data_IF_889663940203
#
_entry.id   IF_889663940203
#
_cell.length_a   1.000
_cell.length_b   1.000
_cell.length_c   1.000
_cell.angle_alpha   90.00
_cell.angle_beta   90.00
_cell.angle_gamma   90.00
#
_symmetry.space_group_name_H-M   'P 1'
#
loop_
_entity.id
_entity.type
_entity.pdbx_description
1 polymer ?
#
# COMPACT_ATOMS: atom_id res chain seq x y z
N UNK A 1 -7.37 -39.49 -78.69
CA UNK A 1 -5.97 -40.55 -78.66
C UNK A 1 -5.28 -39.78 -77.89
N UNK A 2 -4.78 -39.81 -76.98
CA UNK A 2 -3.31 -39.66 -76.19
C UNK A 2 -2.35 -37.89 -76.37
N UNK A 3 -3.04 -37.73 -74.71
CA UNK A 3 -1.43 -37.04 -74.43
C UNK A 3 -1.52 -37.21 -73.04
N UNK A 4 -0.11 -36.55 -72.55
CA UNK A 4 0.46 -37.71 -71.44
C UNK A 4 1.56 -37.01 -70.94
N UNK A 5 1.03 -35.77 -69.85
CA UNK A 5 1.77 -35.24 -69.17
C UNK A 5 1.80 -35.65 -67.23
N UNK A 6 2.49 -35.23 -66.54
CA UNK A 6 2.90 -35.87 -65.80
C UNK A 6 3.31 -34.86 -64.12
N UNK A 7 2.56 -35.63 -63.35
CA UNK A 7 2.93 -35.37 -61.66
C UNK A 7 2.31 -36.54 -60.91
N UNK A 8 2.59 -37.11 -59.91
CA UNK A 8 2.57 -37.87 -58.65
C UNK A 8 2.40 -37.39 -57.81
N UNK A 9 2.16 -37.77 -56.64
CA UNK A 9 1.02 -38.95 -56.08
C UNK A 9 0.17 -37.91 -54.84
N UNK A 10 -0.53 -38.65 -53.64
CA UNK A 10 -1.90 -38.66 -53.00
C UNK A 10 -1.37 -38.36 -51.59
N UNK A 11 -2.41 -36.84 -51.07
CA UNK A 11 -1.75 -36.21 -50.22
C UNK A 11 -1.71 -37.21 -48.87
N UNK A 12 -1.47 -36.49 -47.54
CA UNK A 12 -2.17 -36.74 -47.00
C UNK A 12 -2.57 -35.16 -46.14
N UNK A 13 -3.42 -34.77 -45.48
CA UNK A 13 -4.16 -33.84 -45.08
C UNK A 13 -3.78 -32.98 -44.25
N UNK A 14 -3.85 -31.38 -44.55
CA UNK A 14 -3.21 -30.45 -43.15
C UNK A 14 -4.63 -30.27 -42.04
N UNK A 15 -4.79 -30.38 -41.12
CA UNK A 15 -5.41 -29.34 -40.33
C UNK A 15 -4.59 -28.26 -40.51
N UNK A 16 -5.61 -27.58 -40.79
CA UNK A 16 -5.70 -25.99 -39.91
C UNK A 16 -6.15 -24.86 -40.42
N UNK A 17 -7.51 -24.57 -40.10
CA UNK A 17 -8.14 -23.14 -40.17
C UNK A 17 -9.25 -23.25 -41.78
N UNK A 18 -10.41 -22.54 -40.73
CA UNK A 18 -10.99 -21.22 -41.66
C UNK A 18 -10.47 -20.28 -41.56
N UNK A 19 -10.10 -19.01 -42.35
CA UNK A 19 -10.75 -18.65 -43.93
C UNK A 19 -11.23 -17.77 -43.40
N UNK A 20 -11.51 -16.52 -43.89
CA UNK A 20 -12.22 -15.62 -43.85
C UNK A 20 -11.86 -13.84 -43.41
N UNK A 21 -11.22 -13.16 -44.26
CA UNK A 21 -11.40 -11.74 -43.99
C UNK A 21 -12.63 -10.97 -43.36
N UNK A 22 -12.65 -10.20 -42.31
CA UNK A 22 -13.77 -9.31 -42.46
C UNK A 22 -13.44 -7.80 -41.88
N UNK A 23 -12.31 -7.63 -41.85
CA UNK A 23 -12.75 -5.84 -41.35
C UNK A 23 -12.41 -5.34 -40.95
N UNK A 24 -11.72 -4.12 -40.21
CA UNK A 24 -12.00 -3.55 -39.18
C UNK A 24 -10.37 -3.32 -38.34
N UNK A 25 -9.62 -2.09 -38.52
CA UNK A 25 -7.88 -2.18 -37.89
C UNK A 25 -8.39 -2.73 -36.40
N UNK A 26 -7.16 -3.04 -36.00
CA UNK A 26 -7.15 -3.87 -34.51
C UNK A 26 -6.64 -3.23 -33.60
N UNK A 27 -7.25 -2.37 -33.36
CA UNK A 27 -7.23 -1.69 -31.55
C UNK A 27 -6.48 -2.91 -31.03
N UNK A 28 -5.73 -2.50 -30.15
CA UNK A 28 -4.84 -3.46 -29.43
C UNK A 28 -5.09 -3.32 -27.94
N UNK A 29 -6.60 -3.61 -27.87
CA UNK A 29 -7.02 -4.09 -26.85
C UNK A 29 -7.04 -4.79 -25.91
N UNK A 30 -6.55 -5.03 -24.80
CA UNK A 30 -6.35 -5.73 -23.85
C UNK A 30 -7.89 -6.88 -23.44
N UNK A 31 -7.44 -8.31 -24.08
CA UNK A 31 -8.73 -8.88 -24.10
C UNK A 31 -9.12 -9.13 -22.51
N UNK A 32 -8.61 -8.86 -21.65
CA UNK A 32 -8.25 -9.15 -20.50
C UNK A 32 -9.03 -7.70 -20.10
N UNK A 33 -8.57 -6.56 -20.51
CA UNK A 33 -9.56 -5.13 -19.79
C UNK A 33 -10.81 -5.51 -20.63
N UNK A 34 -11.26 -6.07 -22.29
CA UNK A 34 -12.56 -6.05 -22.47
C UNK A 34 -13.50 -6.83 -21.66
N UNK A 35 -12.71 -8.11 -21.46
CA UNK A 35 -13.74 -9.15 -20.23
C UNK A 35 -14.37 -8.52 -19.21
N UNK A 36 -12.80 -7.63 -18.50
CA UNK A 36 -13.21 -7.00 -16.99
C UNK A 36 -14.73 -5.82 -17.71
N UNK A 37 -14.58 -5.80 -18.30
CA UNK A 37 -15.47 -3.83 -18.93
C UNK A 37 -16.62 -4.77 -19.02
N UNK A 38 -16.30 -6.03 -20.04
CA UNK A 38 -17.94 -6.44 -20.20
C UNK A 38 -18.61 -6.82 -18.92
N UNK A 39 -18.27 -7.81 -17.73
CA UNK A 39 -18.40 -8.13 -16.24
C UNK A 39 -18.79 -7.18 -15.66
N UNK A 40 -18.37 -6.15 -15.67
CA UNK A 40 -19.02 -4.82 -14.77
C UNK A 40 -20.42 -4.30 -15.67
N UNK A 41 -20.54 -4.71 -16.72
CA UNK A 41 -22.04 -4.12 -16.91
C UNK A 41 -23.07 -4.56 -15.82
N UNK A 42 -23.35 -5.56 -15.83
CA UNK A 42 -24.44 -6.35 -14.87
C UNK A 42 -24.44 -5.15 -13.75
N UNK A 43 -23.01 -5.06 -13.00
CA UNK A 43 -22.89 -4.57 -12.22
C UNK A 43 -23.64 -3.08 -11.86
N UNK A 44 -23.08 -2.73 -12.69
CA UNK A 44 -23.15 -0.88 -12.87
C UNK A 44 -24.87 -0.88 -13.12
N UNK A 45 -25.58 -1.79 -13.75
CA UNK A 45 -27.01 -1.62 -14.36
C UNK A 45 -28.03 -1.94 -12.84
N UNK A 46 -27.49 -3.22 -12.15
CA UNK A 46 -27.94 -3.34 -10.90
C UNK A 46 -27.67 -2.29 -9.95
N UNK A 47 -26.30 -1.16 -9.88
CA UNK A 47 -26.21 -0.24 -9.13
C UNK A 47 -26.90 0.86 -9.41
N UNK A 48 -27.24 1.29 -10.85
CA UNK A 48 -28.45 2.22 -11.47
C UNK A 48 -29.27 2.06 -10.97
N UNK A 49 -30.15 0.65 -11.49
CA UNK A 49 -31.53 0.52 -10.43
C UNK A 49 -31.58 0.53 -8.99
N UNK A 50 -30.64 0.36 -8.61
CA UNK A 50 -30.81 0.86 -6.80
C UNK A 50 -31.19 2.00 -6.46
N UNK A 51 -30.23 2.65 -7.51
CA UNK A 51 -30.46 4.14 -7.40
C UNK A 51 -32.34 4.90 -7.67
N UNK A 52 -33.10 4.40 -8.23
CA UNK A 52 -34.38 4.64 -8.49
C UNK A 52 -35.21 4.34 -7.15
N UNK A 53 -34.66 3.71 -6.31
CA UNK A 53 -35.42 4.24 -4.90
C UNK A 53 -34.15 5.18 -4.18
N UNK A 54 -35.03 6.60 -3.82
CA UNK A 54 -35.15 7.23 -3.21
C UNK A 54 -34.98 7.32 -1.53
N UNK A 55 -34.96 6.18 -0.96
CA UNK A 55 -35.08 5.71 0.08
C UNK A 55 -34.07 6.54 1.53
N UNK A 56 -33.23 7.47 0.77
CA UNK A 56 -32.02 7.86 1.75
C UNK A 56 -32.09 9.48 1.36
N UNK A 57 -33.57 9.96 2.65
CA UNK A 57 -33.52 11.55 2.68
C UNK A 57 -31.91 11.76 3.86
N UNK A 58 -30.85 12.28 3.04
CA UNK A 58 -30.15 13.15 3.81
C UNK A 58 -30.54 14.02 4.83
N UNK A 59 -31.23 13.83 5.98
CA UNK A 59 -31.38 14.41 7.11
C UNK A 59 -29.80 14.97 7.96
N UNK A 60 -29.37 15.95 6.98
CA UNK A 60 -28.29 17.00 7.95
C UNK A 60 -28.86 17.48 8.94
N UNK A 61 -28.39 17.20 10.18
CA UNK A 61 -28.73 17.92 11.30
C UNK A 61 -27.47 18.73 11.70
N UNK A 62 -27.93 20.03 11.03
CA UNK A 62 -27.42 21.18 11.56
C UNK A 62 -26.98 21.97 12.90
N UNK A 63 -26.05 21.26 13.68
CA UNK A 63 -26.02 21.37 15.08
C UNK A 63 -25.03 22.79 14.75
N UNK A 64 -26.19 23.91 15.38
CA UNK A 64 -25.62 25.26 15.76
C UNK A 64 -24.38 25.24 16.37
N UNK A 65 -23.07 25.36 15.85
CA UNK A 65 -22.21 25.72 17.15
C UNK A 65 -21.91 27.35 17.75
N UNK A 66 -22.60 28.24 18.08
CA UNK A 66 -22.05 29.67 18.26
C UNK A 66 -20.38 29.84 18.50
N UNK A 67 -19.85 31.04 17.32
CA UNK A 67 -18.90 30.92 16.56
C UNK A 67 -17.97 31.61 18.27
N UNK A 68 -16.99 31.37 18.49
CA UNK A 68 -15.96 31.78 19.50
C UNK A 68 -15.85 32.97 19.59
N UNK A 69 -15.86 33.74 20.83
CA UNK A 69 -15.73 34.86 21.25
C UNK A 69 -14.23 35.82 21.04
N UNK A 70 -14.54 36.55 20.45
CA UNK A 70 -13.23 37.49 20.10
C UNK A 70 -12.43 37.77 21.33
N UNK A 71 -11.71 37.84 22.11
CA UNK A 71 -10.93 38.04 23.54
C UNK A 71 -10.23 39.11 22.95
N UNK A 72 -11.01 40.74 23.25
CA UNK A 72 -10.08 41.74 23.50
C UNK A 72 -8.75 41.63 25.22
N UNK A 73 -7.83 42.41 25.22
CA UNK A 73 -6.98 42.02 26.22
C UNK A 73 -7.36 42.68 27.44
N UNK A 74 -6.61 41.96 28.57
CA UNK A 74 -6.31 42.41 29.97
C UNK A 74 -7.39 42.80 30.76
N UNK A 75 -7.04 43.48 31.80
CA UNK A 75 -7.65 43.11 33.50
C UNK A 75 -8.08 42.16 34.40
N UNK A 76 -7.37 41.75 34.82
CA UNK A 76 -7.12 41.24 36.09
C UNK A 76 -7.70 41.41 37.31
N UNK A 77 -8.50 40.03 37.85
CA UNK A 77 -8.74 39.70 38.83
C UNK A 77 -8.23 37.97 39.31
N UNK A 78 -8.29 37.62 40.86
CA UNK A 78 -7.64 36.57 41.37
C UNK A 78 -8.97 35.72 41.46
N UNK A 79 -9.25 34.72 41.69
CA UNK A 79 -9.33 33.56 42.50
C UNK A 79 -10.00 32.15 42.53
N UNK A 80 -9.26 30.71 42.69
CA UNK A 80 -10.03 29.96 42.73
C UNK A 80 -10.45 29.62 44.35
N UNK A 81 -11.02 28.87 44.99
CA UNK A 81 -11.72 27.16 44.25
C UNK A 81 -12.97 27.23 44.58
N UNK A 82 -13.10 25.87 44.48
CA UNK A 82 -14.00 24.62 45.31
C UNK A 82 -15.58 25.13 44.93
N UNK A 83 -16.81 24.25 44.86
CA UNK A 83 -16.96 22.61 44.75
C UNK A 83 -18.38 21.98 44.84
N UNK A 84 -18.79 20.84 44.60
CA UNK A 84 -20.05 19.50 44.62
C UNK A 84 -20.76 20.26 43.95
N UNK A 85 -22.21 19.36 43.69
CA UNK A 85 -22.52 18.19 44.26
C UNK A 85 -23.38 17.81 43.20
N UNK A 86 -24.22 16.77 42.84
CA UNK A 86 -24.62 15.33 43.87
C UNK A 86 -25.91 14.82 43.68
N UNK A 87 -25.56 13.24 43.58
CA UNK A 87 -27.08 12.37 43.58
C UNK A 87 -26.52 11.64 41.57
N UNK A 88 -26.70 9.96 41.81
CA UNK A 88 -27.61 9.28 42.41
C UNK A 88 -27.13 7.60 42.67
N UNK A 89 -26.88 7.39 43.82
CA UNK A 89 -26.99 5.82 44.64
C UNK A 89 -27.93 5.04 43.63
N UNK A 90 -28.32 3.77 43.48
CA UNK A 90 -27.46 2.58 44.17
C UNK A 90 -27.84 1.62 43.67
N UNK A 91 -27.04 0.68 42.91
CA UNK A 91 -27.48 -0.93 43.08
C UNK A 91 -25.47 -1.80 43.28
N UNK A 92 -25.35 -2.98 44.26
CA UNK A 92 -24.40 -3.86 43.79
C UNK A 92 -25.61 -5.04 44.16
N UNK A 93 -25.48 -6.31 43.53
CA UNK A 93 -25.75 -7.41 43.53
C UNK A 93 -24.88 -8.19 44.85
N UNK A 94 -25.53 -9.68 45.28
CA UNK A 94 -24.33 -10.74 45.49
C UNK A 94 -23.78 -10.73 47.02
N UNK A 95 -24.12 -11.73 48.12
CA UNK A 95 -23.26 -12.48 48.67
C UNK A 95 -24.03 -13.42 49.50
N UNK A 96 -23.70 -14.76 49.54
CA UNK A 96 -24.54 -15.86 49.44
C UNK A 96 -24.30 -15.84 51.28
N UNK A 97 -25.63 -17.23 51.87
CA UNK A 97 -25.76 -17.65 53.05
C UNK A 97 -26.26 -19.51 53.15
N UNK A 98 -24.80 -19.77 52.90
CA UNK A 98 -24.88 -21.07 53.08
C UNK A 98 -25.29 -21.91 54.89
N UNK A 99 -25.84 -22.45 54.75
CA UNK A 99 -26.18 -23.37 56.11
C UNK A 99 -26.18 -24.51 55.90
N UNK A 100 -25.44 -25.03 56.50
CA UNK A 100 -25.50 -26.86 56.45
C UNK A 100 -25.55 -27.28 57.58
N UNK A 101 -26.43 -28.35 58.09
CA UNK A 101 -26.87 -29.19 59.08
C UNK A 101 -25.90 -29.38 60.96
N UNK A 102 -26.60 -29.39 61.62
CA UNK A 102 -26.88 -30.35 62.40
C UNK A 102 -28.10 -30.33 63.45
N UNK A 103 -28.93 -31.22 63.65
CA UNK A 103 -29.18 -31.72 65.00
C UNK A 103 -30.58 -33.10 64.94
N UNK A 104 -29.84 -34.11 65.74
CA UNK A 104 -30.86 -35.05 65.69
C UNK A 104 -31.82 -35.41 66.72
N UNK A 105 -33.12 -36.11 66.03
CA UNK A 105 -34.06 -36.93 66.86
C UNK A 105 -34.85 -35.71 67.60
N UNK A 106 -36.16 -36.25 66.82
CA UNK A 106 -37.20 -36.97 68.09
C UNK A 106 -38.15 -37.63 67.58
N UNK A 107 -38.68 -38.82 67.78
CA UNK A 107 -39.78 -39.78 66.99
C UNK A 107 -40.98 -39.11 66.98
N UNK A 108 -42.02 -39.72 66.15
CA UNK A 108 -43.22 -39.25 66.06
C UNK A 108 -43.71 -40.16 64.64
N UNK A 109 -44.54 -40.83 65.55
CA UNK A 109 -45.06 -42.06 64.63
C UNK A 109 -46.61 -41.37 64.55
N UNK A 110 -46.78 -41.35 62.85
CA UNK A 110 -48.29 -41.31 62.50
C UNK A 110 -48.76 -42.26 61.76
N UNK A 111 -50.08 -42.79 61.89
CA UNK A 111 -50.40 -44.42 61.01
C UNK A 111 -50.87 -43.84 59.84
N UNK A 112 -50.50 -45.11 58.52
CA UNK A 112 -51.38 -45.19 57.66
C UNK A 112 -53.02 -45.45 57.95
N UNK A 113 -53.92 -43.79 57.85
CA UNK A 113 -55.00 -43.68 57.71
C UNK A 113 -55.55 -44.86 56.11
N UNK A 114 -55.94 -45.89 56.69
CA UNK A 114 -56.72 -47.10 55.91
C UNK A 114 -58.14 -46.24 55.81
N UNK A 115 -59.00 -45.57 54.84
CA UNK A 115 -60.04 -45.21 54.04
C UNK A 115 -60.41 -46.57 53.79
N UNK A 116 -61.28 -47.89 54.66
CA UNK A 116 -62.31 -48.15 53.96
C UNK A 116 -63.77 -47.95 53.76
N UNK A 117 -64.07 -48.63 52.76
CA UNK A 117 -65.17 -47.82 51.87
C UNK A 117 -66.29 -48.15 52.66
N UNK A 118 -67.19 -47.28 52.25
CA UNK A 118 -68.50 -46.30 52.34
C UNK A 118 -69.26 -46.74 50.57
N UNK A 119 -70.46 -47.64 50.74
CA UNK A 119 -71.41 -47.22 49.70
C UNK A 119 -71.19 -46.30 48.70
N UNK A 120 -70.41 -47.14 47.35
CA UNK A 120 -70.19 -46.52 46.11
C UNK A 120 -71.42 -46.97 45.52
N UNK A 121 -72.09 -45.31 45.35
CA UNK A 121 -73.23 -44.52 44.41
C UNK A 121 -72.65 -44.89 43.02
N UNK A 122 -73.65 -44.96 42.24
CA UNK A 122 -73.46 -45.24 40.73
C UNK A 122 -72.65 -43.64 40.53
N UNK A 123 -73.06 -42.89 40.86
CA UNK A 123 -72.24 -41.11 40.15
C UNK A 123 -70.99 -41.08 40.64
N UNK A 124 -70.08 -41.63 41.99
CA UNK A 124 -68.98 -41.60 42.64
C UNK A 124 -68.25 -42.31 41.86
N UNK A 125 -68.70 -43.29 41.35
CA UNK A 125 -67.72 -44.14 40.48
C UNK A 125 -67.69 -43.29 38.96
N UNK A 126 -68.62 -42.55 38.52
CA UNK A 126 -68.57 -41.67 36.98
C UNK A 126 -68.00 -41.04 36.98
N UNK A 127 -67.68 -40.23 38.48
CA UNK A 127 -66.82 -39.19 38.77
C UNK A 127 -65.52 -39.16 38.83
N UNK A 128 -65.48 -40.39 39.95
CA UNK A 128 -64.39 -41.12 39.74
C UNK A 128 -63.44 -41.43 38.16
N UNK A 129 -64.33 -42.13 37.31
CA UNK A 129 -64.03 -42.44 36.02
C UNK A 129 -63.73 -40.86 35.26
N UNK A 130 -64.43 -39.64 34.72
CA UNK A 130 -64.23 -38.69 34.71
C UNK A 130 -63.02 -37.81 35.18
N UNK A 131 -62.90 -37.94 36.46
CA UNK A 131 -61.58 -37.75 36.97
C UNK A 131 -60.22 -38.17 36.55
N UNK A 132 -60.40 -39.25 36.43
CA UNK A 132 -59.31 -40.30 35.57
C UNK A 132 -58.84 -40.07 34.43
N UNK A 133 -59.77 -39.57 33.20
CA UNK A 133 -59.88 -39.21 31.89
C UNK A 133 -59.25 -37.86 32.22
N UNK A 134 -59.35 -36.27 33.16
CA UNK A 134 -59.26 -35.56 33.08
C UNK A 134 -57.87 -35.55 33.08
N UNK A 135 -56.99 -36.50 34.14
CA UNK A 135 -55.99 -36.76 34.32
C UNK A 135 -55.06 -37.00 33.59
N UNK A 136 -55.87 -37.94 32.80
CA UNK A 136 -55.11 -38.74 31.43
C UNK A 136 -54.56 -37.75 30.33
N UNK A 137 -55.83 -36.77 30.19
CA UNK A 137 -55.51 -35.49 29.47
C UNK A 137 -54.88 -34.30 30.21
N UNK A 138 -54.50 -34.24 31.43
CA UNK A 138 -54.00 -33.24 31.78
C UNK A 138 -52.10 -33.86 31.74
N UNK A 139 -51.93 -35.26 32.00
CA UNK A 139 -50.50 -36.08 31.69
C UNK A 139 -50.22 -36.01 30.17
N UNK A 140 -51.34 -36.52 29.02
CA UNK A 140 -50.92 -35.82 27.58
C UNK A 140 -50.25 -34.56 27.50
N UNK A 141 -51.29 -33.24 28.06
CA UNK A 141 -50.59 -32.46 27.84
C UNK A 141 -49.28 -31.78 28.03
N UNK A 142 -49.22 -32.35 29.69
CA UNK A 142 -47.33 -32.23 30.20
C UNK A 142 -46.49 -32.77 29.00
N UNK A 143 -46.69 -33.85 28.95
CA UNK A 143 -45.76 -34.42 27.84
C UNK A 143 -45.63 -33.68 26.67
N UNK A 144 -46.29 -33.03 25.77
CA UNK A 144 -46.68 -32.49 24.97
C UNK A 144 -45.88 -30.73 25.02
N UNK A 145 -45.92 -30.75 26.22
CA UNK A 145 -45.29 -29.12 26.47
C UNK A 145 -43.92 -29.43 26.95
N UNK A 146 -43.68 -30.67 27.41
CA UNK A 146 -41.91 -31.36 28.02
C UNK A 146 -41.60 -31.04 26.63
N UNK A 147 -42.29 -31.93 25.05
CA UNK A 147 -41.89 -32.26 24.28
C UNK A 147 -40.91 -30.57 23.56
N UNK A 148 -42.15 -29.64 23.70
CA UNK A 148 -42.07 -28.33 23.03
C UNK A 148 -41.01 -27.65 23.73
N UNK A 149 -41.02 -27.91 25.13
CA UNK A 149 -40.00 -27.09 25.74
C UNK A 149 -38.36 -27.78 25.39
N UNK A 150 -38.49 -28.87 25.17
CA UNK A 150 -36.98 -29.78 24.70
C UNK A 150 -36.44 -29.12 23.08
N UNK A 151 -37.71 -28.47 22.65
CA UNK A 151 -37.60 -28.26 21.28
C UNK A 151 -37.24 -26.98 20.94
N UNK A 152 -37.90 -26.12 21.75
CA UNK A 152 -37.05 -24.63 22.37
C UNK A 152 -36.36 -24.55 22.74
N UNK A 153 -35.50 -25.02 24.11
CA UNK A 153 -34.11 -25.82 24.14
C UNK A 153 -33.23 -25.97 22.66
N UNK A 154 -33.16 -26.73 22.58
CA UNK A 154 -32.22 -27.06 21.24
C UNK A 154 -32.50 -26.01 19.80
N UNK A 155 -33.27 -25.07 20.08
CA UNK A 155 -33.28 -24.38 18.97
C UNK A 155 -32.60 -22.81 19.54
N UNK A 156 -32.00 -22.70 20.94
CA UNK A 156 -31.79 -21.70 21.83
C UNK A 156 -30.28 -22.37 21.78
N UNK A 157 -29.45 -23.22 21.78
CA UNK A 157 -28.60 -23.97 21.24
C UNK A 157 -28.24 -23.76 19.92
N UNK A 158 -29.15 -24.19 19.28
CA UNK A 158 -28.24 -23.71 18.00
C UNK A 158 -28.47 -22.33 18.05
N UNK A 159 -29.03 -21.27 18.02
CA UNK A 159 -29.11 -20.18 17.65
C UNK A 159 -27.56 -19.05 18.74
N UNK A 160 -27.70 -20.02 19.90
CA UNK A 160 -26.00 -19.78 20.63
C UNK A 160 -25.04 -20.23 19.78
N UNK A 161 -25.05 -20.90 18.95
CA UNK A 161 -23.89 -21.66 18.27
C UNK A 161 -23.70 -20.39 16.70
N UNK A 162 -24.77 -20.09 16.17
CA UNK A 162 -25.11 -19.38 15.20
C UNK A 162 -24.80 -17.74 15.96
N UNK A 163 -24.85 -17.31 17.06
CA UNK A 163 -24.33 -15.97 17.21
C UNK A 163 -22.78 -16.11 17.62
N UNK A 164 -21.90 -17.23 17.86
CA UNK A 164 -21.00 -17.44 17.75
C UNK A 164 -20.45 -17.53 16.55
N UNK A 165 -20.64 -18.01 15.90
CA UNK A 165 -19.97 -17.78 14.00
C UNK A 165 -20.25 -16.40 13.72
N UNK A 166 -21.92 -15.71 14.03
CA UNK A 166 -21.63 -14.23 13.58
C UNK A 166 -20.78 -13.25 14.18
N UNK A 167 -20.01 -13.34 15.09
CA UNK A 167 -19.25 -12.71 15.92
C UNK A 167 -17.98 -13.14 15.77
N UNK A 168 -17.63 -14.11 15.31
CA UNK A 168 -16.51 -14.52 14.65
C UNK A 168 -16.35 -13.63 13.32
N UNK A 169 -17.43 -14.22 12.06
CA UNK A 169 -17.26 -13.58 11.01
C UNK A 169 -17.18 -11.76 11.24
N UNK A 170 -18.09 -11.25 11.90
CA UNK A 170 -17.83 -9.48 12.41
C UNK A 170 -16.18 -9.15 12.62
N UNK A 171 -15.62 -10.16 13.33
CA UNK A 171 -13.80 -9.85 13.69
C UNK A 171 -13.32 -10.11 12.51
N UNK A 172 -13.50 -11.23 11.44
CA UNK A 172 -12.99 -11.66 10.26
C UNK A 172 -13.03 -9.89 9.18
N UNK A 173 -14.35 -9.20 9.11
CA UNK A 173 -14.31 -8.11 8.90
C UNK A 173 -13.58 -7.14 9.02
N UNK A 174 -13.78 -6.90 10.55
CA UNK A 174 -12.79 -5.86 11.17
C UNK A 174 -11.31 -6.12 11.00
N UNK A 175 -11.19 -7.14 10.89
CA UNK A 175 -9.65 -7.36 10.52
C UNK A 175 -9.44 -7.48 9.30
N UNK A 176 -10.38 -7.74 8.02
CA UNK A 176 -9.66 -7.29 6.29
C UNK A 176 -10.34 -5.63 6.32
N UNK A 177 -11.04 -5.11 7.13
CA UNK A 177 -11.05 -3.24 6.95
C UNK A 177 -9.54 -2.98 7.44
N UNK A 178 -9.19 -3.55 8.62
CA UNK A 178 -7.91 -3.19 9.07
C UNK A 178 -6.69 -2.89 8.16
N UNK A 179 -6.92 -4.66 7.23
CA UNK A 179 -5.32 -4.53 6.09
C UNK A 179 -5.83 -3.53 4.89
N UNK A 180 -7.48 -3.34 4.90
CA UNK A 180 -7.93 -2.77 3.60
C UNK A 180 -6.97 -1.27 3.66
N UNK A 181 -7.07 -0.58 5.07
CA UNK A 181 -6.86 0.77 5.70
C UNK A 181 -5.52 1.01 5.79
N UNK A 182 -4.64 -0.07 5.67
CA UNK A 182 -3.31 -0.25 5.84
C UNK A 182 -2.66 -0.51 3.98
N UNK A 183 -3.18 -1.03 3.57
CA UNK A 183 -3.10 -1.03 1.79
C UNK A 183 -2.93 -0.05 1.45
N UNK A 184 -4.46 0.63 1.42
CA UNK A 184 -4.69 2.17 0.96
C UNK A 184 -3.29 3.48 1.79
N UNK A 185 -3.33 3.00 2.87
CA UNK A 185 -2.17 3.80 3.73
C UNK A 185 -0.59 4.10 2.42
N UNK A 186 -0.49 2.73 2.29
CA UNK A 186 0.84 2.63 1.40
C UNK A 186 0.86 2.60 -0.12
N UNK A 187 -0.88 2.31 -0.39
CA UNK A 187 -0.92 2.93 -1.75
C UNK A 187 -0.33 4.50 -1.86
N UNK A 188 -1.04 5.69 -1.29
CA UNK A 188 -1.42 6.50 -0.82
C UNK A 188 0.36 7.46 -0.77
N UNK A 189 0.78 6.93 -0.17
CA UNK A 189 2.80 7.43 0.49
C UNK A 189 3.32 7.03 -0.88
N UNK A 190 3.17 5.26 -1.93
CA UNK A 190 3.46 5.16 -3.10
C UNK A 190 3.55 6.22 -4.36
N UNK A 191 2.03 6.68 -3.81
CA UNK A 191 1.90 7.69 -4.85
C UNK A 191 2.48 8.74 -4.52
N UNK A 192 3.09 9.60 -3.98
CA UNK A 192 3.56 10.58 -3.19
C UNK A 192 4.99 10.74 -3.73
N UNK A 193 5.37 9.63 -3.19
CA UNK A 193 6.90 8.99 -3.77
C UNK A 193 7.09 9.38 -4.85
N UNK A 194 5.78 8.61 -5.70
CA UNK A 194 5.83 8.63 -7.22
C UNK A 194 6.31 10.23 -8.31
N UNK A 195 5.27 10.78 -7.17
CA UNK A 195 5.11 12.61 -7.53
C UNK A 195 6.46 12.90 -7.26
N UNK A 196 7.35 13.15 -6.08
CA UNK A 196 8.60 13.09 -5.96
C UNK A 196 9.91 13.13 -6.87
N UNK A 197 9.17 11.79 -7.40
CA UNK A 197 10.09 11.56 -8.06
C UNK A 197 10.06 12.11 -9.95
N UNK A 198 8.89 11.93 -10.32
CA UNK A 198 8.45 12.38 -11.47
C UNK A 198 9.07 14.56 -11.77
N UNK A 199 8.52 15.12 -10.11
CA UNK A 199 9.08 16.63 -9.94
C UNK A 199 10.79 16.89 -9.87
N UNK A 200 11.77 15.30 -9.57
CA UNK A 200 13.31 15.58 -9.28
C UNK A 200 13.31 14.55 -11.19
N UNK A 201 12.87 14.05 -11.82
CA UNK A 201 13.16 13.67 -12.94
C UNK A 201 13.14 14.91 -13.90
N UNK A 202 11.64 16.06 -13.75
CA UNK A 202 11.74 17.30 -14.58
C UNK A 202 12.57 18.12 -14.63
N UNK A 203 12.87 18.40 -12.86
CA UNK A 203 14.13 18.93 -12.45
C UNK A 203 15.43 19.03 -13.37
N UNK A 204 15.75 17.52 -13.41
CA UNK A 204 16.93 17.06 -13.89
C UNK A 204 17.03 16.72 -15.62
N UNK A 205 15.32 16.80 -16.81
CA UNK A 205 15.80 17.02 -18.03
C UNK A 205 15.96 18.47 -18.14
N UNK A 206 15.14 19.68 -17.01
CA UNK A 206 15.28 20.61 -17.24
C UNK A 206 17.17 21.29 -17.12
N UNK A 207 17.73 20.82 -16.06
CA UNK A 207 19.02 20.68 -16.05
C UNK A 207 20.10 20.52 -17.68
N UNK A 208 19.44 19.20 -17.54
CA UNK A 208 20.34 18.64 -19.23
C UNK A 208 20.07 19.25 -20.36
N UNK A 209 18.81 20.15 -20.59
CA UNK A 209 18.45 21.14 -21.54
C UNK A 209 19.05 22.67 -21.70
N UNK A 210 19.18 23.13 -20.33
CA UNK A 210 20.21 24.36 -20.38
C UNK A 210 21.71 24.15 -20.11
N UNK A 211 22.44 22.78 -19.77
CA UNK A 211 24.03 22.58 -20.11
C UNK A 211 24.03 22.26 -21.40
N UNK A 212 22.89 21.28 -22.67
CA UNK A 212 22.88 21.37 -23.53
C UNK A 212 23.19 22.75 -24.40
N UNK A 213 22.01 23.38 -24.09
CA UNK A 213 21.66 24.74 -24.69
C UNK A 213 23.47 25.31 -24.75
N UNK A 214 23.86 25.50 -23.36
CA UNK A 214 25.47 26.00 -23.19
C UNK A 214 26.97 25.74 -24.08
N UNK A 215 26.43 24.04 -24.58
CA UNK A 215 27.57 23.15 -25.02
C UNK A 215 27.24 24.01 -26.37
N UNK A 216 26.24 23.84 -26.86
CA UNK A 216 25.88 24.69 -28.44
C UNK A 216 26.50 25.68 -28.16
N UNK A 217 26.08 26.75 -27.29
CA UNK A 217 26.82 28.34 -27.83
C UNK A 217 27.86 28.24 -27.70
N UNK A 218 29.25 27.21 -26.52
CA UNK A 218 30.31 26.90 -26.67
C UNK A 218 31.15 26.80 -28.07
N UNK A 219 30.19 25.89 -28.82
CA UNK A 219 30.43 24.88 -29.64
C UNK A 219 30.98 26.08 -30.53
N UNK A 220 29.38 27.08 -30.65
CA UNK A 220 29.14 28.53 -31.63
C UNK A 220 30.27 29.16 -31.78
N UNK A 221 30.96 29.57 -30.61
CA UNK A 221 31.89 30.28 -30.16
C UNK A 221 33.22 29.70 -30.50
N UNK A 222 33.81 28.53 -30.38
CA UNK A 222 34.82 28.00 -30.48
C UNK A 222 35.15 27.83 -32.13
N UNK A 223 33.72 27.68 -32.89
CA UNK A 223 33.94 27.36 -34.60
C UNK A 223 33.84 28.93 -34.98
N UNK A 224 33.55 30.19 -34.18
CA UNK A 224 33.98 31.61 -34.70
C UNK A 224 35.53 32.05 -34.94
N UNK A 225 35.69 31.36 -33.54
CA UNK A 225 36.98 31.44 -32.87
C UNK A 225 38.40 30.73 -33.76
N UNK A 226 38.07 29.88 -34.60
CA UNK A 226 39.20 28.92 -35.32
C UNK A 226 38.33 29.75 -36.93
N UNK A 227 37.37 30.24 -37.06
CA UNK A 227 37.24 31.55 -38.37
C UNK A 227 38.38 32.74 -38.12
N UNK A 228 38.30 33.10 -37.22
CA UNK A 228 39.10 34.15 -36.32
C UNK A 228 40.74 34.06 -36.46
N UNK A 229 41.28 32.64 -36.12
CA UNK A 229 42.18 32.36 -36.03
C UNK A 229 42.74 31.34 -37.65
N UNK A 230 42.14 31.11 -38.33
CA UNK A 230 42.16 31.17 -40.14
C UNK A 230 42.66 32.13 -40.58
N UNK A 231 41.90 32.90 -40.02
CA UNK A 231 41.72 34.50 -41.05
C UNK A 231 43.02 35.30 -40.64
N UNK A 232 43.60 35.32 -39.27
CA UNK A 232 45.10 35.46 -38.97
C UNK A 232 45.58 35.11 -39.42
N UNK A 233 45.72 33.70 -39.76
CA UNK A 233 46.99 33.09 -40.28
C UNK A 233 46.93 33.31 -41.48
N UNK A 234 46.03 33.09 -42.24
CA UNK A 234 46.11 33.63 -43.47
C UNK A 234 46.99 35.14 -44.05
N UNK A 235 46.56 35.57 -43.32
CA UNK A 235 47.07 37.31 -43.02
C UNK A 235 48.97 37.05 -42.95
N UNK A 236 49.23 36.41 -41.72
CA UNK A 236 50.63 36.14 -41.20
C UNK A 236 51.05 34.94 -42.63
N UNK A 237 50.85 34.42 -43.16
CA UNK A 237 51.22 33.76 -44.06
C UNK A 237 51.62 34.45 -45.36
N UNK A 238 50.20 35.32 -45.56
CA UNK A 238 50.74 36.44 -46.90
C UNK A 238 51.52 37.17 -46.44
N UNK A 239 52.14 37.97 -45.16
CA UNK A 239 52.68 38.76 -44.75
C UNK A 239 53.92 38.17 -44.72
N UNK A 240 54.13 36.51 -44.60
CA UNK A 240 55.57 36.07 -44.79
C UNK A 240 56.05 35.47 -46.18
N UNK A 241 54.96 35.53 -47.07
CA UNK A 241 55.30 35.40 -48.66
C UNK A 241 56.37 36.64 -48.99
N UNK A 242 55.43 38.00 -48.87
CA UNK A 242 55.71 39.06 -49.18
C UNK A 242 57.50 39.70 -48.48
N UNK A 243 57.69 38.89 -46.86
CA UNK A 243 58.84 39.40 -46.30
C UNK A 243 60.15 38.45 -46.68
N UNK A 244 59.54 36.82 -47.24
CA UNK A 244 60.46 36.12 -47.86
C UNK A 244 60.96 36.38 -49.33
N UNK A 245 60.53 37.24 -49.87
CA UNK A 245 60.96 37.79 -51.85
C UNK A 245 62.19 38.50 -51.09
N UNK A 246 62.59 39.33 -50.16
CA UNK A 246 63.94 39.83 -50.14
C UNK A 246 64.94 39.82 -49.48
N UNK A 247 64.69 38.50 -48.26
CA UNK A 247 65.98 38.07 -47.41
C UNK A 247 65.90 36.60 -47.63
N UNK A 248 67.40 36.05 -48.98
CA UNK A 248 67.51 35.05 -48.75
C UNK A 248 68.89 34.87 -47.81
N UNK A 249 68.76 33.58 -47.03
CA UNK A 249 69.62 32.79 -46.16
C UNK A 249 69.57 33.21 -44.44
N UNK A 250 69.36 32.34 -43.70
CA UNK A 250 69.35 33.16 -42.61
C UNK A 250 68.81 31.86 -41.38
N UNK A 251 69.12 30.68 -41.40
CA UNK A 251 68.81 29.78 -40.25
C UNK A 251 67.93 29.44 -39.35
N UNK A 252 66.29 29.08 -39.86
CA UNK A 252 65.40 28.79 -38.73
C UNK A 252 65.98 27.82 -38.01
N UNK A 253 65.57 27.64 -37.14
CA UNK A 253 65.99 26.53 -35.77
C UNK A 253 65.48 24.81 -36.29
N UNK A 254 66.09 24.18 -35.80
CA UNK A 254 65.33 22.84 -36.44
C UNK A 254 64.45 22.22 -35.57
N UNK A 255 63.61 21.37 -36.06
CA UNK A 255 62.55 20.29 -35.68
C UNK A 255 62.83 19.70 -34.62
N UNK A 256 64.06 19.24 -34.08
CA UNK A 256 64.30 18.51 -33.13
C UNK A 256 64.38 19.35 -32.02
N UNK A 257 64.25 20.72 -31.91
CA UNK A 257 64.33 21.57 -30.68
C UNK A 257 62.30 21.59 -30.17
N UNK A 258 61.82 21.39 -31.03
CA UNK A 258 60.44 20.97 -30.92
C UNK A 258 60.07 19.91 -29.98
N UNK A 259 60.62 18.85 -30.17
CA UNK A 259 60.39 17.33 -30.07
C UNK A 259 61.34 16.99 -28.40
N UNK A 260 61.99 18.38 -28.21
CA UNK A 260 62.68 18.25 -26.78
C UNK A 260 62.07 18.66 -25.80
N UNK A 261 60.85 19.99 -26.35
CA UNK A 261 60.23 20.30 -25.58
C UNK A 261 58.73 19.53 -25.28
N UNK A 262 57.99 19.00 -26.46
CA UNK A 262 56.99 17.77 -25.76
C UNK A 262 57.48 16.18 -25.13
N UNK A 263 59.07 16.35 -24.89
CA UNK A 263 59.26 14.97 -24.18
C UNK A 263 59.53 15.49 -22.60
N UNK A 264 59.73 16.90 -22.44
CA UNK A 264 59.07 17.17 -21.09
C UNK A 264 57.80 16.97 -20.23
N UNK A 265 56.47 17.72 -21.43
CA UNK A 265 55.02 17.42 -21.26
C UNK A 265 55.06 16.18 -20.93
N UNK A 266 55.46 15.00 -20.87
CA UNK A 266 54.95 13.38 -20.82
C UNK A 266 55.37 13.12 -19.62
N UNK A 267 56.21 14.03 -18.56
CA UNK A 267 56.87 14.01 -17.37
C UNK A 267 55.45 14.00 -16.53
N UNK A 268 55.08 15.35 -16.78
CA UNK A 268 53.87 16.47 -16.38
C UNK A 268 52.79 15.45 -16.27
N UNK A 269 52.39 14.61 -17.70
CA UNK A 269 50.96 13.97 -17.70
C UNK A 269 51.21 12.49 -17.20
N UNK A 270 52.20 12.00 -16.43
CA UNK A 270 52.47 10.90 -15.68
C UNK A 270 51.71 11.38 -14.00
N UNK A 271 52.26 12.22 -13.50
CA UNK A 271 52.22 13.18 -12.53
C UNK A 271 50.56 13.52 -12.18
N UNK A 272 50.23 14.53 -13.29
CA UNK A 272 48.75 14.48 -13.74
C UNK A 272 48.22 13.12 -13.34
N UNK A 273 47.80 11.95 -13.98
CA UNK A 273 46.90 10.90 -14.11
C UNK A 273 47.50 10.34 -12.13
N UNK A 274 48.69 9.89 -11.93
CA UNK A 274 48.72 10.19 -10.04
C UNK A 274 47.99 10.29 -9.51
N UNK A 275 48.14 12.04 -9.55
CA UNK A 275 47.19 12.95 -8.58
C UNK A 275 45.83 12.41 -8.92
N UNK A 276 45.13 11.99 -10.22
CA UNK A 276 43.38 11.65 -10.44
C UNK A 276 43.33 10.50 -9.53
N UNK A 277 44.48 9.00 -9.89
CA UNK A 277 43.80 8.26 -8.88
C UNK A 277 43.82 8.43 -7.59
N UNK A 278 44.96 8.82 -6.83
CA UNK A 278 44.98 8.81 -5.42
C UNK A 278 43.32 10.16 -5.40
N UNK A 279 43.06 10.64 -6.25
CA UNK A 279 41.84 11.88 -5.84
C UNK A 279 40.51 10.91 -6.14
N UNK A 280 40.39 9.78 -6.95
CA UNK A 280 39.29 8.98 -7.06
C UNK A 280 38.90 8.20 -5.86
N UNK A 281 40.78 7.44 -5.45
CA UNK A 281 40.90 6.74 -4.36
C UNK A 281 39.84 7.28 -2.68
N UNK A 282 40.20 8.54 -2.84
CA UNK A 282 39.85 9.17 -1.62
C UNK A 282 38.76 9.49 -1.94
N UNK A 283 37.70 9.92 -3.36
CA UNK A 283 36.47 9.95 -3.33
C UNK A 283 35.33 8.91 -2.61
N UNK A 284 35.97 7.51 -3.23
CA UNK A 284 35.75 6.24 -2.77
C UNK A 284 35.53 5.68 -1.28
N UNK A 285 36.93 6.08 -0.85
CA UNK A 285 36.87 5.88 0.77
C UNK A 285 35.97 6.68 1.21
N UNK A 286 35.91 7.68 0.69
CA UNK A 286 34.55 9.25 1.12
C UNK A 286 33.38 8.72 1.42
N UNK A 287 33.21 7.93 0.07
CA UNK A 287 31.47 7.59 -0.28
C UNK A 287 31.69 6.06 0.91
N UNK A 288 32.62 5.72 1.02
CA UNK A 288 32.50 4.24 1.84
C UNK A 288 31.67 4.48 3.30
N UNK A 289 32.65 5.89 4.10
CA UNK A 289 32.22 6.19 4.97
C UNK A 289 31.38 7.12 5.14
N UNK A 290 30.69 7.74 4.19
CA UNK A 290 29.39 8.09 4.29
C UNK A 290 28.03 6.97 4.32
N UNK A 291 28.50 6.03 3.69
CA UNK A 291 27.62 4.79 3.83
C UNK A 291 27.69 4.13 5.28
N UNK A 292 28.66 3.80 5.75
CA UNK A 292 29.08 3.28 6.89
C UNK A 292 30.08 4.29 7.88
N UNK A 293 29.56 4.60 8.48
CA UNK A 293 30.20 5.32 9.49
C UNK A 293 31.25 5.23 10.54
N UNK A 294 32.10 4.03 10.24
CA UNK A 294 32.83 3.19 11.11
C UNK A 294 34.43 3.62 11.27
N UNK A 295 35.31 3.65 12.15
CA UNK A 295 36.66 3.85 12.75
C UNK A 295 37.06 3.39 11.34
N UNK A 296 37.14 2.21 10.53
CA UNK A 296 37.81 1.43 9.90
C UNK A 296 37.78 2.42 8.64
N UNK A 297 36.89 3.25 8.31
CA UNK A 297 36.41 3.48 7.16
C UNK A 297 37.06 5.03 6.86
N UNK A 298 36.91 5.53 8.03
CA UNK A 298 37.05 6.90 8.47
C UNK A 298 38.52 6.66 8.15
N UNK A 299 39.40 5.75 8.87
CA UNK A 299 40.86 5.86 8.68
C UNK A 299 41.33 5.86 7.22
N UNK A 300 40.64 4.34 6.96
CA UNK A 300 41.29 4.77 5.69
C UNK A 300 41.01 6.16 4.22
N UNK A 301 39.74 6.74 4.95
CA UNK A 301 39.80 8.46 4.20
C UNK A 301 40.45 9.35 4.57
N UNK A 302 41.22 9.26 5.97
CA UNK A 302 42.36 10.22 6.11
C UNK A 302 43.79 9.42 5.68
N UNK A 303 43.87 7.90 5.38
CA UNK A 303 44.88 7.49 4.94
C UNK A 303 44.77 8.15 3.14
N UNK A 304 43.88 7.98 2.43
CA UNK A 304 43.66 8.57 1.30
C UNK A 304 44.16 10.03 1.10
N UNK A 305 43.29 10.77 2.05
CA UNK A 305 43.81 12.40 2.03
C UNK A 305 45.44 12.93 2.26
N UNK A 306 46.00 11.52 3.04
CA UNK A 306 46.98 11.64 3.05
C UNK A 306 47.95 11.76 2.11
N UNK A 307 47.82 10.61 1.31
CA UNK A 307 48.54 10.28 0.09
C UNK A 307 48.36 11.47 -0.73
N UNK A 308 46.77 12.12 -1.24
CA UNK A 308 46.65 13.02 -1.97
C UNK A 308 47.18 14.41 -2.43
N UNK A 309 47.09 14.64 -0.69
CA UNK A 309 48.14 15.74 0.42
C UNK A 309 49.56 15.79 -0.10
N UNK A 310 50.33 15.18 -0.33
CA UNK A 310 51.86 14.53 -0.61
C UNK A 310 51.78 14.76 -1.80
N UNK A 311 50.42 14.60 -2.96
CA UNK A 311 51.41 14.80 -4.44
C UNK A 311 50.73 16.26 -4.63
N UNK A 312 49.73 17.12 -3.87
CA UNK A 312 49.27 18.64 -4.31
C UNK A 312 50.03 19.88 -3.86
N UNK A 313 51.08 19.61 -2.73
CA UNK A 313 51.75 20.40 -1.98
C UNK A 313 53.25 19.86 -2.33
#
# INVERSE_FOLDING_TARGET
MLDRSIRPPQQPAPEAGPGGEGGGGGGNVDRVLFKNLVEMVPLVESLMDRRSNPSYSRRASIMYTPAPAKKATDLKSAKSPQSVSAKKRRDPGETGKKNTTDSNGVNGAVEPVTFLGGENKPKDKDEIVLLREQIEELQKMLLEKEEALKSAESSVSEMNTLYSTVDELRRQVAEKEAMIKSINSQLHNAKIMLADKQASLEKLEWEVKTSNKKVEDLQGDVSNMEFEIGSLMALFEKISENVSGDLQDGSLPSSFELEALQSVSEIDKIEVEKIEEERVTYAEALAAARENPNEEQLSLAAEARLRLQVLVL
#
